data_IF_050385267297
#
_entry.id   IF_050385267297
#
_cell.length_a   1.000
_cell.length_b   1.000
_cell.length_c   1.000
_cell.angle_alpha   90.00
_cell.angle_beta   90.00
_cell.angle_gamma   90.00
#
_symmetry.space_group_name_H-M   'P 1'
#
loop_
_entity.id
_entity.type
_entity.pdbx_description
1 polymer ?
#
# COMPACT_ATOMS: atom_id res chain seq x y z
N UNK A 1 -14.22 26.71 -19.48
CA UNK A 1 -15.67 25.48 -20.06
C UNK A 1 -15.65 24.52 -19.27
N UNK A 2 -17.14 24.60 -18.41
CA UNK A 2 -17.68 23.34 -17.41
C UNK A 2 -17.93 22.45 -18.07
N UNK A 3 -17.66 21.23 -18.05
CA UNK A 3 -18.68 20.10 -18.63
C UNK A 3 -19.77 20.01 -17.71
N UNK A 4 -21.12 19.96 -18.30
CA UNK A 4 -22.61 19.63 -18.18
C UNK A 4 -22.65 18.68 -17.63
N UNK A 5 -24.17 18.47 -16.56
CA UNK A 5 -24.25 17.27 -15.64
C UNK A 5 -24.32 16.20 -16.47
N UNK A 6 -24.86 15.98 -17.84
CA UNK A 6 -25.42 15.56 -18.63
C UNK A 6 -23.76 14.77 -19.57
N UNK A 7 -22.78 15.30 -19.08
CA UNK A 7 -21.24 14.66 -19.97
C UNK A 7 -20.44 13.81 -18.88
N UNK A 8 -21.07 14.17 -17.24
CA UNK A 8 -20.69 13.95 -16.17
C UNK A 8 -20.70 11.73 -15.91
N UNK A 9 -20.09 10.77 -16.73
CA UNK A 9 -20.07 9.68 -16.80
C UNK A 9 -20.23 8.94 -15.56
N UNK A 10 -20.66 8.08 -14.94
CA UNK A 10 -21.51 6.96 -14.10
C UNK A 10 -20.70 7.24 -12.60
N UNK A 11 -18.93 7.44 -13.01
CA UNK A 11 -18.12 7.37 -11.68
C UNK A 11 -18.22 8.42 -10.93
N UNK A 12 -19.10 9.20 -10.64
CA UNK A 12 -19.42 10.53 -9.76
C UNK A 12 -19.14 10.13 -8.15
N UNK A 13 -19.44 8.49 -7.79
CA UNK A 13 -19.60 8.75 -6.81
C UNK A 13 -18.35 8.11 -5.86
N UNK A 14 -17.58 7.58 -6.78
CA UNK A 14 -16.10 7.29 -5.91
C UNK A 14 -14.94 7.48 -7.00
N UNK A 15 -14.15 8.66 -6.92
CA UNK A 15 -13.26 9.06 -7.76
C UNK A 15 -11.67 9.48 -7.19
N UNK A 16 -10.47 8.53 -7.83
CA UNK A 16 -9.33 8.30 -7.18
C UNK A 16 -8.92 9.79 -7.07
N UNK A 17 -7.96 10.21 -6.12
CA UNK A 17 -7.52 11.45 -6.19
C UNK A 17 -6.09 11.68 -7.32
N UNK A 18 -6.11 10.86 -8.24
CA UNK A 18 -5.19 11.01 -9.11
C UNK A 18 -6.26 11.36 -10.32
N UNK A 19 -7.29 11.16 -10.56
CA UNK A 19 -8.61 12.00 -11.59
C UNK A 19 -9.37 12.86 -10.95
N UNK A 20 -9.08 13.52 -9.69
CA UNK A 20 -9.55 14.34 -9.16
C UNK A 20 -8.63 15.91 -9.45
N UNK A 21 -7.62 15.32 -9.23
CA UNK A 21 -6.21 16.43 -9.53
C UNK A 21 -6.69 16.51 -10.97
N UNK A 22 -6.52 15.77 -11.90
CA UNK A 22 -6.72 15.58 -13.42
C UNK A 22 -7.46 16.48 -13.90
N UNK A 23 -8.88 16.61 -12.91
CA UNK A 23 -10.22 17.25 -13.22
C UNK A 23 -9.67 18.89 -13.08
N UNK A 24 -8.74 18.96 -11.53
CA UNK A 24 -8.67 20.60 -11.16
C UNK A 24 -7.57 21.04 -12.27
N UNK A 25 -6.74 20.35 -12.37
CA UNK A 25 -6.00 21.07 -13.76
C UNK A 25 -7.09 20.94 -15.57
N UNK A 26 -7.10 20.16 -15.87
CA UNK A 26 -8.08 20.29 -16.82
C UNK A 26 -9.49 19.35 -17.04
N UNK A 27 -10.27 19.75 -16.96
CA UNK A 27 -11.60 18.73 -17.20
C UNK A 27 -11.77 18.29 -18.12
N UNK A 28 -11.19 19.05 -19.26
CA UNK A 28 -11.04 18.52 -20.76
C UNK A 28 -9.95 17.18 -20.89
N UNK A 29 -8.85 17.22 -20.47
CA UNK A 29 -8.10 16.20 -20.15
C UNK A 29 -8.50 14.92 -19.40
N UNK A 30 -9.19 14.71 -18.56
CA UNK A 30 -10.11 13.81 -17.57
C UNK A 30 -11.13 13.14 -18.96
N UNK A 31 -11.94 14.39 -19.73
CA UNK A 31 -12.70 13.41 -20.33
C UNK A 31 -12.14 12.25 -21.22
N UNK A 32 -11.00 12.95 -21.71
CA UNK A 32 -10.22 12.09 -22.80
C UNK A 32 -9.84 11.02 -22.22
N UNK A 33 -9.42 10.83 -20.75
CA UNK A 33 -8.72 10.00 -20.58
C UNK A 33 -9.65 8.68 -20.32
N UNK A 34 -11.05 9.67 -20.00
CA UNK A 34 -12.07 8.53 -19.88
C UNK A 34 -12.63 7.75 -21.06
N UNK A 35 -12.24 8.95 -22.32
CA UNK A 35 -13.57 8.12 -23.70
C UNK A 35 -11.96 7.16 -23.97
N UNK A 36 -11.09 7.31 -24.35
CA UNK A 36 -9.93 7.25 -25.16
C UNK A 36 -9.20 5.72 -24.31
N UNK A 37 -9.40 5.66 -23.01
CA UNK A 37 -8.67 5.17 -21.76
C UNK A 37 -7.45 5.61 -21.64
N UNK A 38 -6.59 5.51 -20.48
CA UNK A 38 -5.53 5.64 -19.90
C UNK A 38 -3.86 4.93 -21.24
N UNK A 39 -3.20 5.93 -21.46
CA UNK A 39 -1.94 5.22 -22.15
C UNK A 39 -0.89 5.01 -21.25
N UNK A 40 -0.56 4.06 -20.58
CA UNK A 40 0.23 3.75 -19.28
C UNK A 40 1.83 4.08 -20.03
N UNK A 41 3.10 4.92 -19.71
CA UNK A 41 4.39 5.08 -19.92
C UNK A 41 4.93 4.10 -19.55
N UNK A 42 6.28 3.62 -20.19
CA UNK A 42 7.05 2.86 -19.53
C UNK A 42 7.61 3.25 -18.15
N UNK A 43 7.68 4.46 -17.56
CA UNK A 43 8.17 5.46 -16.88
C UNK A 43 7.11 4.54 -15.49
N UNK A 44 5.92 4.74 -15.87
CA UNK A 44 4.63 4.05 -14.81
C UNK A 44 4.54 2.91 -14.16
N UNK A 45 4.99 2.15 -15.37
CA UNK A 45 5.58 1.04 -15.15
C UNK A 45 6.49 0.93 -14.28
N UNK A 46 7.65 0.94 -14.72
CA UNK A 46 8.84 1.15 -13.88
C UNK A 46 8.71 1.38 -12.67
N UNK A 47 7.81 2.58 -12.39
CA UNK A 47 7.16 3.14 -10.91
C UNK A 47 6.78 2.35 -10.21
N UNK A 48 5.59 1.74 -11.09
CA UNK A 48 4.46 0.59 -10.42
C UNK A 48 4.93 -0.37 -9.53
N UNK A 49 6.21 -1.22 -10.76
CA UNK A 49 7.03 -2.04 -9.88
C UNK A 49 8.12 -1.96 -9.08
N UNK A 50 8.68 -0.59 -9.17
CA UNK A 50 9.29 -0.48 -7.47
C UNK A 50 8.93 -0.19 -6.92
N UNK A 51 7.71 0.45 -6.53
CA UNK A 51 6.65 0.50 -5.12
C UNK A 51 5.99 -0.88 -4.85
N UNK A 52 5.60 -1.81 -5.56
CA UNK A 52 5.45 -3.54 -5.34
C UNK A 52 6.52 -4.32 -4.47
N UNK A 53 8.04 -4.15 -5.19
CA UNK A 53 9.34 -4.05 -4.45
C UNK A 53 9.49 -3.77 -3.04
N UNK A 54 9.47 -2.43 -2.81
CA UNK A 54 9.00 -1.75 -1.52
C UNK A 54 8.40 -2.22 -0.99
N UNK A 55 7.17 -2.66 -1.22
CA UNK A 55 6.27 -3.07 0.18
C UNK A 55 6.66 -4.20 0.15
N UNK A 56 6.77 -5.49 -0.56
CA UNK A 56 7.16 -6.50 -0.32
C UNK A 56 8.29 -6.31 0.94
N UNK A 57 9.16 -5.56 0.43
CA UNK A 57 10.20 -5.72 1.46
C UNK A 57 10.19 -4.95 3.20
N UNK A 58 9.40 -3.72 2.79
CA UNK A 58 8.62 -3.59 4.02
C UNK A 58 7.88 -4.16 4.97
N UNK A 59 7.25 -5.28 4.08
CA UNK A 59 6.06 -6.02 5.03
C UNK A 59 7.54 -7.34 5.78
N UNK A 60 8.50 -7.95 4.59
CA UNK A 60 9.43 -8.87 5.44
C UNK A 60 10.13 -7.99 6.11
N UNK A 61 10.24 -6.69 6.31
CA UNK A 61 11.44 -5.99 7.49
C UNK A 61 10.35 -6.43 9.20
N UNK A 62 9.31 -6.12 8.55
CA UNK A 62 8.00 -5.86 9.67
C UNK A 62 7.83 -6.96 10.29
N UNK A 63 7.82 -8.46 9.22
CA UNK A 63 7.35 -9.54 10.10
C UNK A 63 8.74 -10.27 10.83
N UNK A 64 10.25 -10.35 10.33
CA UNK A 64 11.38 -10.40 11.07
C UNK A 64 11.39 -8.98 12.41
N UNK A 65 10.93 -7.98 12.23
CA UNK A 65 10.79 -7.54 13.58
C UNK A 65 10.66 -8.19 14.34
N UNK A 66 9.12 -8.39 14.35
CA UNK A 66 7.94 -9.14 15.32
C UNK A 66 8.52 -10.29 15.74
N UNK A 67 8.50 -11.12 14.77
CA UNK A 67 9.85 -12.70 15.32
C UNK A 67 11.09 -12.21 16.52
N UNK A 68 11.82 -11.68 15.91
CA UNK A 68 12.96 -10.92 17.09
C UNK A 68 12.76 -10.62 18.16
N UNK A 69 11.14 -10.12 18.42
CA UNK A 69 11.02 -9.46 19.21
C UNK A 69 10.05 -10.48 20.94
N UNK A 70 9.64 -11.62 19.59
CA UNK A 70 9.25 -12.88 21.00
C UNK A 70 10.81 -13.57 21.17
N UNK A 71 12.12 -13.46 20.75
CA UNK A 71 12.83 -14.39 21.24
C UNK A 71 13.42 -14.30 22.43
N UNK A 72 13.45 -12.92 22.86
CA UNK A 72 13.80 -12.93 24.22
C UNK A 72 12.80 -13.36 25.39
N UNK A 73 11.49 -13.18 24.85
CA UNK A 73 10.62 -13.62 25.89
C UNK A 73 10.78 -15.32 26.12
N UNK A 74 11.03 -15.99 25.10
CA UNK A 74 10.98 -17.73 25.21
C UNK A 74 12.28 -17.50 26.20
N UNK A 75 13.32 -17.05 25.70
CA UNK A 75 14.59 -17.53 26.52
C UNK A 75 14.35 -17.18 27.99
N UNK A 76 13.57 -16.13 28.43
CA UNK A 76 13.46 -16.09 29.98
C UNK A 76 12.80 -16.63 30.74
N UNK A 77 11.32 -17.26 30.23
CA UNK A 77 10.76 -18.26 30.64
C UNK A 77 11.47 -19.74 30.05
N UNK A 78 12.11 -19.85 29.64
CA UNK A 78 12.96 -21.34 29.96
C UNK A 78 14.01 -21.25 30.73
N UNK A 79 14.86 -19.95 31.21
CA UNK A 79 15.21 -20.02 32.31
C UNK A 79 14.60 -20.04 33.60
N UNK A 80 13.44 -19.58 33.74
CA UNK A 80 12.80 -19.36 34.86
C UNK A 80 12.07 -21.08 35.22
N UNK A 81 11.87 -22.19 33.54
CA UNK A 81 11.40 -23.35 33.88
C UNK A 81 13.24 -24.37 34.66
N UNK A 82 14.19 -24.24 33.90
CA UNK A 82 15.02 -24.65 34.36
C UNK A 82 15.68 -24.17 35.75
N UNK A 83 15.46 -23.36 36.38
CA UNK A 83 15.40 -22.70 37.68
C UNK A 83 14.68 -23.42 38.72
N UNK A 84 13.40 -23.81 38.01
CA UNK A 84 12.36 -24.19 39.11
C UNK A 84 12.51 -25.64 39.09
N UNK A 85 12.95 -26.15 37.91
CA UNK A 85 13.39 -27.72 38.03
C UNK A 85 14.34 -28.10 38.94
N UNK A 86 15.44 -26.91 38.66
CA UNK A 86 16.73 -27.12 39.82
C UNK A 86 16.16 -26.75 41.57
N UNK A 87 15.31 -26.31 41.80
CA UNK A 87 15.10 -25.89 42.99
C UNK A 87 14.27 -27.20 43.93
N UNK A 88 13.21 -27.52 42.92
CA UNK A 88 12.13 -28.42 43.12
C UNK A 88 12.22 -29.84 42.71
N UNK A 89 13.17 -30.38 41.66
CA UNK A 89 13.44 -31.54 41.46
C UNK A 89 14.65 -31.85 42.28
#
# INVERSE_FOLDING_TARGET
MRLSEAEKGPYHKMREVSALRTQFQCEYRLYLKQKLGDTHSLASVIGTELHSRVSIQSYKLNVEKTENRLAPLVIIILILIAGFVWIFG
#
